data_IF_477185244759
#
_entry.id   IF_477185244759
#
_cell.length_a   1.000
_cell.length_b   1.000
_cell.length_c   1.000
_cell.angle_alpha   90.00
_cell.angle_beta   90.00
_cell.angle_gamma   90.00
#
_symmetry.space_group_name_H-M   'P 1'
#
loop_
_entity.id
_entity.type
_entity.pdbx_description
1 polymer ?
#
# COMPACT_ATOMS: atom_id res chain seq x y z
N UNK A 1 -17.73 -13.86 -13.02
CA UNK A 1 -16.61 -14.09 -12.34
C UNK A 1 -16.23 -13.34 -11.37
N UNK A 2 -15.35 -13.14 -10.41
CA UNK A 2 -15.14 -12.14 -8.90
C UNK A 2 -14.09 -11.99 -9.03
N UNK A 3 -13.44 -11.12 -8.63
CA UNK A 3 -12.01 -10.58 -7.95
C UNK A 3 -11.87 -11.29 -6.78
N UNK A 4 -10.48 -11.92 -6.98
CA UNK A 4 -10.07 -13.14 -6.29
C UNK A 4 -9.55 -12.26 -4.85
N UNK A 5 -9.96 -13.07 -3.86
CA UNK A 5 -9.61 -11.87 -2.15
C UNK A 5 -8.67 -11.59 -2.16
N UNK A 6 -7.49 -12.02 -2.60
CA UNK A 6 -5.90 -11.81 -2.36
C UNK A 6 -5.28 -10.86 -3.32
N UNK A 7 -6.86 -10.40 -4.54
CA UNK A 7 -6.10 -9.21 -5.10
C UNK A 7 -6.82 -7.94 -5.21
N UNK A 8 -5.84 -7.06 -5.89
CA UNK A 8 -6.72 -5.66 -5.55
C UNK A 8 -6.38 -5.38 -7.29
N UNK A 9 -7.23 -4.63 -7.71
CA UNK A 9 -6.92 -3.70 -8.96
C UNK A 9 -7.13 -2.53 -8.57
N UNK A 10 -6.10 -2.00 -9.85
CA UNK A 10 -6.43 -0.51 -10.12
C UNK A 10 -6.36 -0.46 -11.95
N UNK A 11 -7.77 0.34 -12.01
CA UNK A 11 -8.05 0.36 -13.19
C UNK A 11 -7.70 1.80 -13.86
N UNK A 12 -7.12 1.68 -15.36
CA UNK A 12 -6.69 3.36 -16.05
C UNK A 12 -7.37 3.20 -17.23
N UNK A 13 -7.46 4.28 -17.90
CA UNK A 13 -8.12 4.42 -19.17
C UNK A 13 -6.80 3.24 -20.03
N UNK A 14 -5.64 3.40 -20.26
CA UNK A 14 -4.42 2.60 -20.92
C UNK A 14 -4.38 1.01 -20.45
N UNK A 15 -4.69 1.11 -19.09
CA UNK A 15 -4.33 -0.25 -18.44
C UNK A 15 -4.90 -1.00 -17.59
N UNK A 16 -4.86 -1.82 -16.90
CA UNK A 16 -5.29 -2.55 -15.71
C UNK A 16 -3.75 -3.17 -15.07
N UNK A 17 -3.94 -2.44 -13.64
CA UNK A 17 -3.01 -3.33 -12.97
C UNK A 17 -3.76 -3.96 -11.59
N UNK A 18 -3.02 -4.92 -11.30
CA UNK A 18 -3.66 -6.05 -10.83
C UNK A 18 -2.10 -6.43 -9.75
N UNK A 19 -2.48 -6.39 -8.20
CA UNK A 19 -1.77 -6.83 -7.29
C UNK A 19 -2.19 -7.96 -6.55
N UNK A 20 -1.34 -8.98 -6.89
CA UNK A 20 -1.69 -10.22 -5.84
C UNK A 20 -0.90 -10.54 -4.70
N UNK A 21 -1.59 -10.18 -3.96
CA UNK A 21 -0.66 -10.44 -2.08
C UNK A 21 -0.47 -11.81 -1.95
N UNK A 22 -0.70 -12.59 -2.18
CA UNK A 22 -0.32 -13.84 -2.08
C UNK A 22 0.94 -14.19 -2.67
N UNK A 23 1.22 -13.81 -4.41
CA UNK A 23 2.40 -14.33 -4.75
C UNK A 23 2.97 -12.81 -4.71
N UNK A 24 3.12 -11.63 -4.08
CA UNK A 24 3.59 -10.40 -4.15
C UNK A 24 4.19 -10.40 -5.40
N UNK A 25 3.24 -9.91 -6.24
CA UNK A 25 3.20 -9.69 -7.69
C UNK A 25 2.63 -8.96 -8.34
N UNK A 26 2.83 -7.77 -9.54
CA UNK A 26 2.06 -7.11 -9.72
C UNK A 26 1.85 -7.60 -11.44
N UNK A 27 0.83 -7.53 -12.15
CA UNK A 27 0.04 -7.77 -13.73
C UNK A 27 -0.14 -6.49 -14.19
N UNK A 28 0.57 -6.70 -14.88
CA UNK A 28 -0.24 -5.33 -16.19
C UNK A 28 -0.83 -5.96 -17.20
N UNK A 29 -2.08 -5.48 -17.41
CA UNK A 29 -2.92 -5.92 -18.80
C UNK A 29 -3.37 -4.83 -19.41
N UNK A 30 -3.45 -4.86 -20.79
CA UNK A 30 -3.53 -3.99 -21.98
C UNK A 30 -4.95 -3.23 -22.07
N UNK A 31 -5.06 -1.93 -22.57
CA UNK A 31 -6.18 -0.89 -22.42
C UNK A 31 -7.46 -2.20 -23.10
N UNK A 32 -7.32 -2.96 -23.88
CA UNK A 32 -8.19 -3.75 -24.68
C UNK A 32 -8.67 -4.54 -23.23
N UNK A 33 -8.20 -5.34 -22.55
CA UNK A 33 -8.57 -5.62 -20.90
C UNK A 33 -8.96 -5.07 -20.30
N UNK A 34 -7.78 -3.95 -20.05
CA UNK A 34 -8.84 -2.04 -19.21
C UNK A 34 -10.41 -2.50 -19.70
N UNK A 35 -10.26 -2.41 -20.88
CA UNK A 35 -11.93 -1.74 -21.29
C UNK A 35 -12.99 -2.99 -21.06
N UNK A 36 -12.67 -3.65 -21.14
CA UNK A 36 -13.80 -4.96 -21.12
C UNK A 36 -14.11 -5.38 -19.91
N UNK A 37 -12.82 -4.95 -18.55
CA UNK A 37 -13.16 -5.04 -17.15
C UNK A 37 -13.69 -4.13 -16.87
N UNK A 38 -13.49 -2.73 -16.96
CA UNK A 38 -14.63 -1.80 -16.80
C UNK A 38 -16.03 -1.73 -17.48
N UNK A 39 -15.84 -2.14 -18.56
CA UNK A 39 -17.24 -2.76 -19.17
C UNK A 39 -18.34 -3.58 -18.05
N UNK A 40 -17.69 -4.41 -17.59
CA UNK A 40 -17.94 -5.90 -16.85
C UNK A 40 -18.26 -5.46 -15.66
N UNK A 41 -17.13 -4.56 -14.89
CA UNK A 41 -16.95 -4.57 -13.30
C UNK A 41 -17.94 -3.32 -12.84
N UNK A 42 -17.33 -2.08 -13.63
CA UNK A 42 -17.43 -0.59 -13.26
C UNK A 42 -19.07 -0.49 -14.23
N UNK A 43 -19.08 -0.90 -15.02
CA UNK A 43 -20.27 0.21 -16.02
C UNK A 43 -21.91 -0.97 -15.96
N UNK A 44 -21.75 -2.06 -15.64
CA UNK A 44 -22.05 -3.34 -15.89
C UNK A 44 -22.66 -3.90 -17.49
N UNK A 45 -21.82 -2.95 -18.36
CA UNK A 45 -22.45 -3.88 -19.56
C UNK A 45 -22.13 -5.27 -20.01
N UNK A 46 -22.93 -5.75 -20.67
CA UNK A 46 -23.05 -7.31 -21.12
C UNK A 46 -21.74 -7.57 -21.83
N UNK A 47 -20.60 -8.44 -20.60
CA UNK A 47 -19.16 -8.60 -22.07
C UNK A 47 -18.96 -10.43 -21.96
N UNK A 48 -18.78 -10.91 -22.85
CA UNK A 48 -18.20 -12.24 -23.02
C UNK A 48 -17.27 -12.33 -22.29
N UNK A 49 -17.22 -12.32 -20.47
CA UNK A 49 -15.75 -12.56 -19.66
C UNK A 49 -15.10 -13.29 -20.11
N UNK A 50 -15.42 -14.89 -20.51
CA UNK A 50 -14.62 -16.03 -20.58
C UNK A 50 -13.59 -15.85 -22.11
N UNK A 51 -14.38 -14.97 -23.08
CA UNK A 51 -13.19 -14.35 -23.94
C UNK A 51 -12.21 -13.22 -23.41
N UNK A 52 -13.00 -12.00 -23.57
CA UNK A 52 -12.11 -11.01 -23.02
C UNK A 52 -11.22 -10.85 -21.94
N UNK A 53 -11.92 -11.14 -20.27
CA UNK A 53 -10.88 -11.66 -19.59
C UNK A 53 -10.42 -12.74 -19.06
N UNK A 54 -9.71 -13.21 -20.55
CA UNK A 54 -9.16 -14.66 -20.35
C UNK A 54 -7.96 -14.42 -19.85
N UNK A 55 -7.15 -13.37 -20.01
CA UNK A 55 -5.95 -13.23 -19.38
C UNK A 55 -5.94 -12.85 -17.41
N UNK A 56 -7.20 -12.73 -17.22
CA UNK A 56 -7.05 -12.42 -15.80
C UNK A 56 -7.95 -13.57 -15.01
N UNK A 57 -8.13 -14.56 -16.21
CA UNK A 57 -8.82 -15.59 -15.37
C UNK A 57 -7.73 -16.93 -15.84
N UNK A 58 -6.19 -16.77 -16.65
CA UNK A 58 -5.14 -17.68 -16.78
C UNK A 58 -4.44 -17.47 -15.62
N UNK A 59 -4.55 -16.13 -15.27
CA UNK A 59 -3.23 -15.71 -14.38
C UNK A 59 -3.63 -15.88 -12.77
N UNK A 60 -5.66 -16.32 -12.78
CA UNK A 60 -6.34 -16.54 -11.33
C UNK A 60 -6.22 -15.06 -10.36
N UNK A 61 -6.26 -13.79 -11.58
CA UNK A 61 -6.97 -12.33 -10.69
C UNK A 61 -8.39 -12.70 -10.74
N UNK A 62 -9.19 -13.14 -11.54
CA UNK A 62 -11.01 -13.62 -11.08
C UNK A 62 -10.95 -14.91 -11.73
N UNK A 63 -12.03 -15.40 -10.51
CA UNK A 63 -12.11 -16.49 -10.37
C UNK A 63 -13.92 -16.85 -10.60
N UNK A 64 -14.43 -18.23 -10.33
CA UNK A 64 -15.82 -18.20 -10.94
C UNK A 64 -16.22 -18.32 -9.04
N UNK A 65 -15.68 -18.38 -8.04
CA UNK A 65 -16.24 -18.69 -6.45
C UNK A 65 -15.32 -18.06 -5.34
N UNK A 66 -16.07 -16.79 -5.73
CA UNK A 66 -15.85 -16.06 -4.29
C UNK A 66 -17.19 -15.22 -3.41
N UNK A 67 -17.96 -15.63 -2.65
CA UNK A 67 -18.85 -15.01 -2.36
C UNK A 67 -19.30 -13.84 -1.55
N UNK A 68 -18.04 -12.70 -1.41
CA UNK A 68 -17.58 -11.30 -1.57
C UNK A 68 -17.48 -10.59 -2.16
N UNK A 69 -18.40 -9.43 -2.02
CA UNK A 69 -18.20 -7.96 -2.73
C UNK A 69 -16.87 -7.56 -2.93
N UNK A 70 -16.51 -7.79 -3.99
CA UNK A 70 -14.88 -7.56 -5.00
C UNK A 70 -14.74 -5.66 -4.48
N UNK A 71 -15.79 -4.81 -4.12
CA UNK A 71 -16.14 -3.95 -5.03
C UNK A 71 -14.83 -2.73 -3.86
N UNK A 72 -14.78 -3.42 -2.96
CA UNK A 72 -13.50 -2.17 -2.31
C UNK A 72 -12.10 -2.62 -2.24
N UNK A 73 -12.18 -3.30 -3.07
CA UNK A 73 -10.40 -4.52 -4.01
C UNK A 73 -10.35 -3.35 -5.21
N UNK A 74 -11.48 -2.74 -6.03
CA UNK A 74 -11.25 -2.40 -7.16
C UNK A 74 -11.50 -1.02 -7.06
N UNK A 75 -10.02 -0.04 -7.38
CA UNK A 75 -9.98 1.25 -7.89
C UNK A 75 -10.25 1.58 -9.04
N UNK A 76 -11.09 2.71 -9.56
CA UNK A 76 -11.57 3.94 -10.45
C UNK A 76 -10.42 4.73 -10.80
N UNK A 77 -9.38 4.37 -11.64
CA UNK A 77 -8.47 6.00 -11.80
C UNK A 77 -9.10 6.18 -13.51
N UNK A 78 -9.71 5.73 -13.81
CA UNK A 78 -10.48 6.27 -15.42
C UNK A 78 -10.37 7.79 -15.47
N UNK A 79 -10.50 8.86 -16.36
CA UNK A 79 -10.24 10.16 -16.69
C UNK A 79 -9.30 10.50 -15.54
N UNK A 80 -8.81 9.98 -14.41
CA UNK A 80 -7.54 10.86 -13.57
C UNK A 80 -6.14 10.88 -14.49
N UNK A 81 -6.27 12.18 -14.21
CA UNK A 81 -4.70 12.69 -14.82
C UNK A 81 -3.79 12.98 -13.44
N UNK A 82 -2.43 12.23 -13.63
CA UNK A 82 -1.64 12.28 -12.79
C UNK A 82 -1.03 13.66 -13.18
N UNK A 83 -0.46 14.14 -12.02
CA UNK A 83 0.64 15.35 -11.73
C UNK A 83 2.25 14.50 -12.34
N UNK A 84 2.57 15.27 -13.90
CA UNK A 84 3.96 15.12 -14.06
C UNK A 84 4.89 15.05 -12.96
N UNK A 85 5.53 13.99 -13.41
CA UNK A 85 6.76 13.39 -12.42
C UNK A 85 8.02 14.56 -12.26
N UNK A 86 7.87 14.92 -10.82
CA UNK A 86 8.87 15.62 -10.52
C UNK A 86 9.58 14.69 -9.13
N UNK A 87 10.48 13.34 -9.78
CA UNK A 87 11.55 12.96 -8.97
C UNK A 87 10.93 11.55 -8.50
N UNK A 88 11.32 10.48 -8.76
CA UNK A 88 11.01 9.17 -8.10
C UNK A 88 12.18 8.90 -6.90
N UNK A 89 12.23 9.99 -5.86
CA UNK A 89 13.22 9.60 -4.92
C UNK A 89 12.50 9.71 -3.65
N UNK A 90 12.05 8.35 -3.20
CA UNK A 90 11.65 7.95 -1.83
C UNK A 90 12.82 8.65 -0.53
N UNK A 91 12.19 9.77 0.27
CA UNK A 91 13.10 10.15 1.42
C UNK A 91 14.31 11.49 0.46
N UNK A 92 14.40 11.57 -0.75
CA UNK A 92 15.97 11.87 -0.94
C UNK A 92 15.87 13.49 -0.68
N UNK A 93 14.83 14.01 -0.32
CA UNK A 93 14.74 15.70 -0.14
C UNK A 93 14.77 15.73 1.19
N UNK A 94 14.70 14.54 2.45
CA UNK A 94 14.25 14.82 3.51
C UNK A 94 16.05 14.04 4.17
N UNK A 95 16.64 13.56 3.45
CA UNK A 95 18.04 12.88 3.99
C UNK A 95 18.67 14.18 4.48
N UNK A 96 18.99 14.42 5.80
CA UNK A 96 20.03 15.42 6.15
C UNK A 96 21.22 15.14 6.50
N UNK A 97 21.90 15.81 6.60
CA UNK A 97 23.71 15.93 6.95
C UNK A 97 23.69 14.34 7.89
N UNK A 98 24.76 13.79 7.45
CA UNK A 98 25.06 12.17 7.72
C UNK A 98 25.74 12.63 9.17
N UNK A 99 25.16 12.87 10.32
CA UNK A 99 25.37 13.27 11.79
C UNK A 99 25.71 11.52 12.53
N UNK A 100 26.47 11.13 12.52
CA UNK A 100 26.98 10.25 13.73
C UNK A 100 26.59 10.12 15.25
N UNK A 101 26.72 11.32 15.84
CA UNK A 101 26.39 11.78 17.02
C UNK A 101 24.66 11.16 17.72
N UNK A 102 23.80 10.90 16.54
CA UNK A 102 22.70 10.83 16.81
C UNK A 102 22.16 9.58 16.21
N UNK A 103 22.81 8.49 15.98
CA UNK A 103 22.94 7.35 15.29
C UNK A 103 21.42 5.94 16.25
N UNK A 104 20.71 6.21 16.01
CA UNK A 104 19.78 5.32 17.08
C UNK A 104 19.77 4.09 16.08
N UNK A 105 20.58 2.71 17.01
CA UNK A 105 20.36 1.47 16.41
C UNK A 105 19.03 0.70 16.21
N UNK A 106 18.16 0.91 16.89
CA UNK A 106 16.89 0.47 17.11
C UNK A 106 15.83 0.85 15.69
N UNK A 107 15.63 2.03 15.57
CA UNK A 107 15.12 1.96 13.87
C UNK A 107 16.07 1.06 12.93
N UNK A 108 16.74 1.51 12.94
CA UNK A 108 17.82 0.86 11.95
C UNK A 108 17.88 -0.62 12.19
N UNK A 109 17.71 -1.52 12.68
CA UNK A 109 17.23 -2.87 13.23
C UNK A 109 15.61 -2.90 12.80
N UNK A 110 15.02 -2.26 13.15
CA UNK A 110 13.73 -2.33 12.66
C UNK A 110 13.81 -2.32 11.30
N UNK A 111 14.18 -1.72 10.68
CA UNK A 111 14.07 -1.10 9.01
C UNK A 111 14.51 -2.91 8.85
N UNK A 112 15.70 -3.29 8.85
CA UNK A 112 16.65 -3.96 8.68
C UNK A 112 15.67 -5.70 9.00
N UNK A 113 14.63 -5.69 10.04
CA UNK A 113 13.91 -6.75 10.51
C UNK A 113 12.69 -6.90 9.48
N UNK A 114 12.17 -5.51 8.85
CA UNK A 114 10.91 -5.85 8.35
C UNK A 114 11.55 -5.97 6.60
N UNK A 115 12.87 -5.49 6.18
CA UNK A 115 13.08 -6.08 5.29
C UNK A 115 13.68 -7.84 5.03
N UNK A 116 14.27 -8.27 6.13
CA UNK A 116 14.19 -10.01 6.08
C UNK A 116 13.17 -10.59 5.98
N UNK A 117 11.76 -10.11 6.88
CA UNK A 117 10.64 -10.44 6.71
C UNK A 117 9.59 -10.15 5.68
N UNK A 118 9.88 -8.97 4.83
CA UNK A 118 9.34 -9.05 3.22
C UNK A 118 9.95 -10.11 2.40
N UNK A 119 11.62 -9.97 2.75
CA UNK A 119 12.16 -11.26 1.66
C UNK A 119 11.82 -12.27 2.22
N UNK A 120 11.52 -13.33 3.10
CA UNK A 120 11.39 -14.28 3.65
C UNK A 120 9.81 -14.41 3.64
N UNK A 121 8.82 -13.07 3.49
CA UNK A 121 7.40 -13.58 3.65
C UNK A 121 6.32 -13.55 2.58
N UNK A 122 7.34 -12.11 1.77
CA UNK A 122 6.90 -11.20 0.64
C UNK A 122 5.38 -10.53 1.46
N UNK A 123 4.14 -10.24 0.88
CA UNK A 123 3.52 -9.35 1.15
C UNK A 123 2.89 -10.25 2.53
N UNK A 124 2.80 -10.96 2.34
CA UNK A 124 2.05 -11.91 4.28
C UNK A 124 2.92 -11.23 5.12
N UNK A 125 4.17 -10.34 4.81
CA UNK A 125 4.77 -9.37 6.19
C UNK A 125 4.02 -8.49 6.47
N UNK A 126 2.91 -7.94 6.08
CA UNK A 126 1.94 -7.20 6.47
C UNK A 126 0.93 -7.82 7.77
N UNK A 127 0.79 -8.84 7.56
CA UNK A 127 0.02 -9.47 8.78
C UNK A 127 0.55 -9.23 10.06
N UNK A 128 1.54 -8.80 10.31
CA UNK A 128 2.36 -7.84 11.33
C UNK A 128 1.75 -6.94 12.17
N UNK A 129 1.27 -6.01 10.56
CA UNK A 129 0.38 -4.96 11.30
C UNK A 129 -1.09 -5.03 11.82
N UNK A 130 -1.31 -6.18 11.06
CA UNK A 130 -3.21 -7.25 11.74
C UNK A 130 -2.55 -7.86 13.03
N UNK A 131 -1.56 -7.94 13.30
CA UNK A 131 -1.85 -8.73 14.37
C UNK A 131 -1.38 -7.36 15.77
N UNK A 132 -1.02 -5.90 15.07
CA UNK A 132 -0.67 -5.08 16.32
C UNK A 132 -2.45 -4.58 16.31
N UNK A 133 -2.92 -4.21 15.53
CA UNK A 133 -4.16 -3.93 15.49
C UNK A 133 -4.82 -4.78 16.58
N UNK A 134 -5.27 -5.60 16.56
CA UNK A 134 -5.71 -6.82 17.45
C UNK A 134 -5.27 -6.63 19.05
N UNK A 135 -4.09 -5.83 19.35
CA UNK A 135 -3.71 -5.52 20.48
C UNK A 135 -4.69 -4.26 21.14
N UNK A 136 -5.53 -4.31 22.35
CA UNK A 136 -6.10 -3.69 23.07
C UNK A 136 -5.42 -2.33 23.16
N UNK A 137 -5.88 -0.82 22.76
CA UNK A 137 -5.13 0.70 22.81
C UNK A 137 -5.38 0.91 24.41
N UNK A 138 -4.55 -0.10 25.20
CA UNK A 138 -4.00 0.55 26.38
C UNK A 138 -3.68 1.84 26.93
N UNK A 139 -2.86 2.47 25.78
CA UNK A 139 -2.05 3.87 25.68
C UNK A 139 -2.83 4.71 25.44
N UNK A 140 -2.67 6.06 25.81
CA UNK A 140 -3.13 7.42 25.06
C UNK A 140 -2.83 7.59 23.84
N UNK A 141 -3.60 8.31 22.91
CA UNK A 141 -2.59 8.56 21.82
C UNK A 141 -1.40 9.35 21.47
N UNK A 142 -0.43 8.77 20.74
CA UNK A 142 0.85 10.05 21.64
C UNK A 142 0.42 11.10 20.43
N UNK A 143 1.00 12.96 20.56
CA UNK A 143 0.32 13.88 19.87
C UNK A 143 1.15 13.97 18.78
N UNK A 144 0.38 14.38 17.97
CA UNK A 144 0.87 14.23 16.50
C UNK A 144 2.38 14.86 15.55
N UNK A 145 2.69 15.52 16.71
CA UNK A 145 3.90 16.02 17.15
C UNK A 145 5.33 14.89 17.39
N UNK A 146 4.87 13.98 17.89
CA UNK A 146 5.72 12.83 17.92
C UNK A 146 5.97 12.15 16.69
N UNK A 147 4.75 11.39 15.89
CA UNK A 147 4.73 10.97 14.36
C UNK A 147 5.93 11.47 13.46
N UNK A 148 5.99 13.01 13.59
CA UNK A 148 6.98 13.79 12.47
C UNK A 148 8.49 13.21 13.26
N UNK A 149 8.90 13.20 14.55
CA UNK A 149 9.86 12.49 14.95
C UNK A 149 10.47 11.82 14.78
N UNK A 150 9.62 10.75 14.84
CA UNK A 150 9.96 9.49 14.45
C UNK A 150 9.90 9.08 13.32
N UNK A 151 9.18 9.48 12.46
CA UNK A 151 9.59 9.60 11.04
C UNK A 151 10.91 9.98 10.31
N UNK A 152 11.25 10.99 11.14
CA UNK A 152 12.66 11.82 10.80
C UNK A 152 13.97 10.46 10.98
N UNK A 153 13.63 10.12 12.46
CA UNK A 153 15.11 8.78 12.85
C UNK A 153 14.81 7.89 11.95
N UNK A 154 13.74 7.27 11.65
CA UNK A 154 13.60 6.47 10.31
C UNK A 154 14.54 6.48 9.53
N UNK A 155 14.23 8.27 8.53
CA UNK A 155 15.03 8.60 7.68
C UNK A 155 16.32 8.24 8.20
N UNK A 156 16.71 8.96 9.12
CA UNK A 156 18.25 8.98 9.49
C UNK A 156 18.61 7.77 9.63
N UNK A 157 17.92 6.85 10.18
CA UNK A 157 18.84 5.35 10.74
C UNK A 157 18.15 4.87 8.99
N UNK A 158 17.76 4.77 8.04
CA UNK A 158 18.07 3.97 6.46
C UNK A 158 19.18 4.74 5.88
N UNK A 159 19.85 5.90 6.25
CA UNK A 159 20.85 6.76 5.49
C UNK A 159 22.46 5.34 5.86
N UNK A 160 22.41 4.91 7.03
CA UNK A 160 23.62 4.18 7.65
C UNK A 160 23.41 2.71 7.05
N UNK A 161 22.46 2.37 6.02
CA UNK A 161 22.43 0.76 5.73
C UNK A 161 23.20 1.23 4.51
N UNK A 162 24.06 -0.53 4.89
CA UNK A 162 25.05 -0.83 3.75
C UNK A 162 24.00 -1.05 2.23
N UNK A 163 22.52 -1.10 2.85
CA UNK A 163 22.06 -1.95 1.09
C UNK A 163 21.07 -0.99 1.00
N UNK A 164 20.17 -0.39 -0.56
CA UNK A 164 19.53 -0.16 -0.73
C UNK A 164 18.19 0.02 0.09
N UNK A 165 17.50 0.44 0.93
CA UNK A 165 16.44 0.01 1.21
C UNK A 165 15.22 0.36 0.20
N UNK A 166 14.24 -0.27 0.33
CA UNK A 166 13.03 0.26 -0.74
C UNK A 166 11.98 0.93 0.11
N UNK A 167 11.08 1.53 -0.57
CA UNK A 167 9.65 3.05 -0.17
C UNK A 167 9.08 1.53 0.81
N UNK A 168 8.78 0.48 0.16
CA UNK A 168 8.18 -0.79 0.62
C UNK A 168 8.48 -1.56 2.38
N UNK A 169 9.78 -1.74 2.11
CA UNK A 169 10.67 -1.89 3.50
C UNK A 169 10.61 -0.75 4.58
N UNK A 170 10.73 0.28 4.14
CA UNK A 170 10.61 1.46 5.05
C UNK A 170 9.03 1.53 5.89
N UNK A 171 8.10 1.82 4.44
CA UNK A 171 6.80 2.26 4.75
C UNK A 171 6.02 1.14 5.71
N UNK A 172 6.98 -0.58 5.71
CA UNK A 172 6.69 -1.37 6.70
C UNK A 172 7.00 -0.86 8.02
N UNK A 173 8.14 -0.75 8.29
CA UNK A 173 8.89 -0.70 9.39
C UNK A 173 8.50 0.89 9.74
N UNK A 174 8.31 2.16 9.40
CA UNK A 174 7.48 2.72 9.95
C UNK A 174 6.20 2.53 9.89
N UNK A 175 4.86 2.04 9.64
CA UNK A 175 3.73 1.55 10.13
C UNK A 175 4.24 0.63 11.24
N UNK A 176 4.67 -0.30 11.20
CA UNK A 176 5.11 -1.11 12.29
C UNK A 176 5.34 -0.20 13.58
N UNK A 177 6.01 0.97 13.47
CA UNK A 177 6.62 1.76 14.48
C UNK A 177 5.35 2.45 14.82
N UNK A 178 4.64 3.04 14.34
CA UNK A 178 3.64 4.14 14.60
C UNK A 178 2.73 3.58 15.37
N UNK A 179 2.07 2.30 14.65
CA UNK A 179 1.30 1.05 15.33
C UNK A 179 1.61 0.34 16.79
N UNK A 180 2.34 0.63 17.16
CA UNK A 180 3.15 0.32 18.60
C UNK A 180 3.09 1.42 19.69
N UNK A 181 3.30 2.41 18.72
CA UNK A 181 2.89 3.93 19.97
C UNK A 181 1.47 4.53 19.84
N UNK A 182 0.50 3.36 19.15
CA UNK A 182 -0.83 3.81 19.26
C UNK A 182 -1.39 4.72 18.31
N UNK A 183 -0.52 4.88 17.18
CA UNK A 183 -0.62 6.07 16.25
C UNK A 183 -1.65 5.08 14.48
N UNK A 184 -2.91 5.49 14.29
CA UNK A 184 -3.54 5.06 13.52
C UNK A 184 -2.86 4.73 12.24
N UNK A 185 -1.62 4.34 12.03
CA UNK A 185 -0.99 4.47 10.90
C UNK A 185 -1.03 3.35 9.83
N UNK A 186 -1.34 3.50 8.24
CA UNK A 186 -1.88 2.90 6.91
C UNK A 186 -0.76 2.69 6.05
N UNK A 187 -0.34 1.68 6.26
CA UNK A 187 0.85 1.42 5.01
C UNK A 187 -0.49 1.60 3.90
N UNK A 188 0.15 2.55 2.76
CA UNK A 188 -0.54 2.85 1.36
C UNK A 188 0.29 1.75 0.25
N UNK A 189 0.06 1.57 -0.54
CA UNK A 189 0.80 1.37 -2.09
C UNK A 189 -0.34 1.87 -3.06
N UNK A 190 1.06 2.61 -3.91
CA UNK A 190 0.28 3.52 -5.12
C UNK A 190 0.68 2.71 -6.49
N UNK A 191 0.36 2.53 -7.24
CA UNK A 191 0.59 2.49 -9.00
C UNK A 191 0.28 3.53 -10.09
N UNK A 192 1.47 3.68 -10.44
CA UNK A 192 0.91 4.13 -12.30
C UNK A 192 1.55 3.58 -13.74
N UNK A 193 0.92 3.38 -14.30
CA UNK A 193 0.68 2.08 -15.33
C UNK A 193 1.57 2.59 -16.51
N UNK A 194 1.63 3.80 -16.67
CA UNK A 194 2.85 3.92 -17.97
C UNK A 194 3.63 5.51 -17.41
N UNK A 195 4.73 4.94 -17.28
CA UNK A 195 5.71 4.34 -17.54
C UNK A 195 5.24 3.07 -16.01
N UNK A 196 5.29 2.07 -16.34
CA UNK A 196 5.13 1.41 -14.96
C UNK A 196 5.47 1.74 -13.26
N UNK A 197 4.98 2.35 -12.35
CA UNK A 197 5.89 2.97 -11.70
C UNK A 197 5.18 1.98 -9.92
N UNK A 198 5.40 1.62 -9.13
CA UNK A 198 5.11 1.29 -7.77
C UNK A 198 5.97 1.82 -6.41
N UNK A 199 4.84 2.14 -5.78
CA UNK A 199 5.32 3.19 -4.64
C UNK A 199 4.79 2.88 -2.98
N UNK A 200 5.55 2.90 -2.39
CA UNK A 200 4.73 2.77 -0.64
C UNK A 200 4.97 3.32 0.02
N UNK A 201 4.09 4.13 1.19
CA UNK A 201 3.97 5.28 1.54
C UNK A 201 3.33 4.88 3.05
N UNK A 202 3.40 5.81 4.12
CA UNK A 202 2.52 5.30 5.46
C UNK A 202 1.76 7.00 5.19
N UNK A 203 0.40 6.68 6.07
CA UNK A 203 -0.52 7.50 6.27
C UNK A 203 -0.97 7.48 7.52
N UNK A 204 -1.16 8.58 8.15
CA UNK A 204 -1.82 9.48 9.53
C UNK A 204 -2.92 10.04 9.23
N UNK A 205 -4.33 9.46 9.39
CA UNK A 205 -5.22 10.55 9.74
C UNK A 205 -5.58 11.19 8.11
N UNK A 206 -5.31 10.12 7.08
CA UNK A 206 -4.81 10.47 5.70
C UNK A 206 -3.85 11.32 5.08
N UNK A 207 -3.04 11.98 6.02
CA UNK A 207 -1.63 12.77 5.71
C UNK A 207 -0.48 11.68 5.24
N UNK A 208 -0.12 11.91 4.01
CA UNK A 208 0.95 11.51 4.07
C UNK A 208 2.39 11.57 4.85
N UNK A 209 3.01 10.47 5.88
CA UNK A 209 4.17 10.64 6.55
C UNK A 209 5.13 10.57 6.14
N UNK A 210 6.54 10.94 6.15
CA UNK A 210 7.64 10.93 5.51
C UNK A 210 7.87 10.86 4.24
N UNK A 211 7.22 11.07 3.17
CA UNK A 211 7.23 11.28 1.89
C UNK A 211 6.65 12.56 1.34
N UNK A 212 6.44 12.82 0.24
CA UNK A 212 5.71 13.83 -0.55
C UNK A 212 4.37 13.96 -0.28
N UNK A 213 3.86 14.96 0.54
CA UNK A 213 2.37 15.51 0.62
C UNK A 213 1.37 14.95 -0.52
N UNK A 214 1.86 15.35 -1.55
CA UNK A 214 1.15 15.40 -2.90
C UNK A 214 1.33 13.67 -3.54
N UNK A 215 1.94 12.96 -2.64
CA UNK A 215 1.87 11.61 -3.77
C UNK A 215 0.13 10.83 -4.19
N UNK A 216 -0.52 11.21 -3.88
CA UNK A 216 -1.85 10.73 -3.65
C UNK A 216 -2.57 11.56 -5.02
N UNK A 217 -1.62 12.57 -5.70
CA UNK A 217 -1.90 12.99 -6.89
C UNK A 217 -1.08 12.58 -8.14
N UNK A 218 -0.15 11.69 -7.83
CA UNK A 218 0.99 11.12 -8.65
C UNK A 218 0.67 10.08 -8.62
N UNK A 219 -0.16 8.96 -7.78
CA UNK A 219 -0.14 7.54 -7.87
C UNK A 219 -1.70 6.87 -7.70
N UNK A 220 -2.22 6.39 -8.23
CA UNK A 220 -3.47 5.70 -8.41
C UNK A 220 -3.53 4.64 -7.04
N UNK A 221 -4.20 5.07 -5.89
CA UNK A 221 -3.83 3.65 -4.82
C UNK A 221 -4.68 2.69 -4.93
N UNK A 222 -3.59 1.51 -4.57
CA UNK A 222 -4.28 0.02 -5.34
C UNK A 222 -4.47 -0.74 -3.86
N UNK A 223 -3.37 -0.64 -3.02
CA UNK A 223 -3.87 -1.14 -1.58
C UNK A 223 -3.83 -0.05 -0.23
N UNK A 224 -4.48 -0.50 0.56
CA UNK A 224 -4.32 0.12 2.04
C UNK A 224 -4.53 -0.87 2.77
N UNK A 225 -3.73 -0.94 3.70
CA UNK A 225 -3.78 -1.99 5.16
C UNK A 225 -5.00 -1.15 5.78
N UNK A 226 -5.87 -2.17 6.39
CA UNK A 226 -7.01 -1.40 7.44
C UNK A 226 -6.36 -0.81 8.18
N UNK A 227 -7.29 0.65 8.94
CA UNK A 227 -7.12 1.67 10.10
C UNK A 227 -7.32 0.87 11.47
N UNK A 228 -6.31 0.93 12.38
CA UNK A 228 -6.39 0.02 13.52
C UNK A 228 -7.83 0.13 14.24
N UNK A 229 -8.29 1.28 14.40
CA UNK A 229 -9.39 2.01 15.17
C UNK A 229 -10.68 1.26 14.81
N UNK A 230 -10.88 1.63 13.09
CA UNK A 230 -11.96 1.38 12.41
C UNK A 230 -12.06 -0.83 12.58
N UNK A 231 -11.21 -1.47 12.82
CA UNK A 231 -11.25 -2.60 13.41
C UNK A 231 -11.62 -2.88 15.25
N UNK A 232 -11.43 -2.12 15.39
CA UNK A 232 -11.81 -1.87 17.07
C UNK A 232 -13.48 -1.72 17.37
N UNK A 233 -13.99 -1.10 16.58
CA UNK A 233 -15.33 -1.12 16.75
C UNK A 233 -15.85 -1.75 16.65
N UNK A 234 -16.49 -2.66 17.97
CA UNK A 234 -17.20 -3.79 18.19
C UNK A 234 -17.94 -3.65 16.93
N UNK A 235 -18.22 -4.80 16.12
CA UNK A 235 -19.95 -4.77 15.23
C UNK A 235 -20.56 -4.50 15.58
N UNK A 236 -21.14 -3.43 15.86
CA UNK A 236 -22.78 -2.82 16.60
C UNK A 236 -23.55 -3.62 16.04
N UNK A 237 -24.33 -4.01 17.78
CA UNK A 237 -25.66 -4.23 17.42
C UNK A 237 -26.12 -3.09 16.99
N UNK A 238 -26.67 -3.50 15.65
CA UNK A 238 -27.95 -2.58 15.39
C UNK A 238 -29.14 -2.13 15.84
N UNK A 239 -29.04 -1.40 16.51
CA UNK A 239 -29.95 -0.78 16.78
C UNK A 239 -31.16 0.08 15.94
#
# INVERSE_FOLDING_TARGET
MMLARHCHIAVFDQAIVALDMRRSRYFLYDEACASAFADHYLDFKPVDTSRALKPLIDDRIIVAESPEPARSRIADYRAWRFDAFESGVWASRVLGERNASRFEWLPFWRIVRSAASLKMRGFHAFSALDRLDARPANASPTDGDGSSQTVERYLRASIWSPFRITCLQMSLALATHLRRENVPAQLVIGVRPMPFIAHAWVEVDGRVCGDEPDLKKSYGEIYRTPRPDERAAPVGLAA
#
